data_IF_404720110350
#
_entry.id   IF_404720110350
#
_cell.length_a   1.000
_cell.length_b   1.000
_cell.length_c   1.000
_cell.angle_alpha   90.00
_cell.angle_beta   90.00
_cell.angle_gamma   90.00
#
_symmetry.space_group_name_H-M   'P 1'
#
loop_
_entity.id
_entity.type
_entity.pdbx_description
1 polymer ?
#
# COMPACT_ATOMS: atom_id res chain seq x y z
N UNK A 1 -12.44 -18.00 1.57
CA UNK A 1 -11.52 -17.35 0.29
C UNK A 1 -12.05 -16.58 -0.49
N UNK A 2 -12.19 -15.35 -0.54
CA UNK A 2 -12.53 -14.08 -1.34
C UNK A 2 -11.76 -14.57 -3.00
N UNK A 3 -12.38 -14.71 -3.74
CA UNK A 3 -11.98 -15.30 -5.48
C UNK A 3 -11.47 -13.94 -5.64
N UNK A 4 -10.87 -13.24 -5.81
CA UNK A 4 -9.89 -12.09 -6.41
C UNK A 4 -9.99 -12.11 -8.13
N UNK A 5 -10.00 -13.42 -8.66
CA UNK A 5 -9.75 -13.61 -9.92
C UNK A 5 -10.66 -12.95 -11.07
N UNK A 6 -11.71 -12.14 -10.43
CA UNK A 6 -12.36 -11.31 -10.86
C UNK A 6 -12.04 -9.99 -11.20
N UNK A 7 -11.19 -9.25 -10.28
CA UNK A 7 -10.51 -7.94 -10.21
C UNK A 7 -9.67 -7.63 -11.34
N UNK A 8 -10.33 -6.52 -12.03
CA UNK A 8 -8.80 -6.01 -12.89
C UNK A 8 -8.56 -4.72 -12.44
N UNK A 9 -7.22 -4.50 -12.46
CA UNK A 9 -6.58 -2.98 -12.07
C UNK A 9 -5.58 -2.91 -12.93
N UNK A 10 -6.00 -1.11 -13.37
CA UNK A 10 -5.08 -0.68 -13.73
C UNK A 10 -3.42 -0.06 -13.07
N UNK A 11 -2.24 -0.14 -13.19
CA UNK A 11 -1.27 0.29 -12.38
C UNK A 11 -0.50 1.31 -13.33
N UNK A 12 -0.61 2.49 -13.00
CA UNK A 12 0.24 3.59 -13.43
C UNK A 12 1.05 4.30 -12.50
N UNK A 13 2.42 4.21 -13.02
CA UNK A 13 4.10 4.33 -12.66
C UNK A 13 4.82 4.36 -13.72
N UNK A 14 5.88 4.73 -12.38
CA UNK A 14 7.65 4.52 -13.16
C UNK A 14 7.90 3.96 -11.82
N UNK A 15 9.84 3.28 -12.44
CA UNK A 15 10.22 3.18 -13.50
C UNK A 15 9.56 1.64 -13.88
N UNK A 16 9.77 1.51 -15.04
CA UNK A 16 9.22 0.42 -15.97
C UNK A 16 9.55 -1.26 -14.98
N UNK A 17 10.42 -1.14 -14.39
CA UNK A 17 11.16 -1.97 -13.80
C UNK A 17 10.00 -2.67 -12.07
N UNK A 18 9.97 -1.66 -11.61
CA UNK A 18 8.94 -1.91 -10.58
C UNK A 18 7.17 -1.81 -11.04
N UNK A 19 7.28 -1.41 -12.27
CA UNK A 19 5.96 -1.64 -12.51
C UNK A 19 5.26 -3.08 -12.47
N UNK A 20 6.88 -3.47 -13.49
CA UNK A 20 6.57 -5.04 -13.74
C UNK A 20 6.90 -5.90 -12.80
N UNK A 21 7.39 -5.14 -11.76
CA UNK A 21 7.19 -6.06 -10.65
C UNK A 21 6.05 -6.38 -9.91
N UNK A 22 5.13 -5.12 -9.32
CA UNK A 22 3.76 -5.14 -9.47
C UNK A 22 2.47 -5.88 -10.06
N UNK A 23 3.18 -5.55 -11.06
CA UNK A 23 2.25 -6.95 -11.85
C UNK A 23 2.17 -8.10 -11.89
N UNK A 24 3.52 -8.77 -12.16
CA UNK A 24 4.09 -10.05 -11.47
C UNK A 24 3.32 -10.43 -10.32
N UNK A 25 3.38 -9.61 -9.35
CA UNK A 25 3.04 -9.78 -7.60
C UNK A 25 1.41 -9.86 -7.78
N UNK A 26 1.02 -9.24 -8.64
CA UNK A 26 -0.48 -9.22 -8.35
C UNK A 26 -1.17 -10.35 -9.42
N UNK A 27 -0.16 -10.64 -10.42
CA UNK A 27 -1.15 -11.68 -11.35
C UNK A 27 -1.04 -12.81 -10.64
N UNK A 28 0.45 -13.02 -9.68
CA UNK A 28 0.55 -14.77 -8.36
C UNK A 28 -0.86 -14.58 -7.64
N UNK A 29 -1.29 -13.49 -7.25
CA UNK A 29 -2.29 -13.26 -6.83
C UNK A 29 -3.36 -13.68 -6.82
N UNK A 30 -3.91 -13.93 -8.44
CA UNK A 30 -5.05 -13.79 -9.16
C UNK A 30 -5.38 -12.54 -9.44
N UNK A 31 -4.80 -11.64 -9.56
CA UNK A 31 -5.48 -10.50 -10.12
C UNK A 31 -5.56 -10.11 -11.35
N UNK A 32 -6.31 -9.80 -12.41
CA UNK A 32 -6.34 -9.29 -13.69
C UNK A 32 -5.29 -7.84 -13.45
N UNK A 33 -4.48 -7.57 -14.35
CA UNK A 33 -3.48 -6.32 -14.10
C UNK A 33 -3.32 -5.89 -15.50
N UNK A 34 -3.04 -4.18 -16.12
CA UNK A 34 -2.98 -3.89 -16.65
C UNK A 34 -1.99 -2.59 -16.31
N UNK A 35 -0.30 -2.46 -16.60
CA UNK A 35 -0.05 -1.09 -16.33
C UNK A 35 -0.12 -0.27 -17.46
N UNK A 36 0.92 0.79 -17.01
CA UNK A 36 1.42 1.55 -18.01
C UNK A 36 2.33 2.73 -17.34
N UNK A 37 3.74 3.03 -18.44
CA UNK A 37 4.64 4.17 -17.66
C UNK A 37 4.22 5.28 -18.21
N UNK A 38 3.27 5.65 -18.90
CA UNK A 38 2.52 7.07 -19.95
C UNK A 38 1.03 7.62 -19.21
N UNK A 39 1.82 7.39 -17.93
CA UNK A 39 0.40 7.53 -17.12
C UNK A 39 -0.51 9.20 -17.97
N UNK A 40 0.68 10.41 -18.70
CA UNK A 40 0.01 11.61 -19.27
C UNK A 40 -1.46 11.20 -20.32
N UNK A 41 -1.28 9.86 -21.20
CA UNK A 41 -2.13 9.48 -21.87
C UNK A 41 -3.22 8.52 -21.29
N UNK A 42 -3.13 8.33 -20.50
CA UNK A 42 -3.99 6.96 -19.55
C UNK A 42 -5.32 7.23 -19.78
N UNK A 43 -6.02 8.37 -19.45
CA UNK A 43 -7.33 8.43 -20.01
C UNK A 43 -8.09 8.50 -21.06
N UNK A 44 -6.97 8.47 -22.37
CA UNK A 44 -7.27 7.96 -23.96
C UNK A 44 -6.82 6.97 -23.99
N UNK A 45 -5.87 5.96 -23.25
CA UNK A 45 -5.43 4.61 -23.66
C UNK A 45 -6.42 3.51 -23.07
N UNK A 46 -7.55 3.91 -21.72
CA UNK A 46 -8.01 2.80 -20.61
C UNK A 46 -9.44 3.59 -20.86
N UNK A 47 -10.16 2.60 -20.79
CA UNK A 47 -11.81 2.73 -20.06
C UNK A 47 -11.65 2.54 -18.80
N UNK A 48 -12.14 3.30 -17.82
CA UNK A 48 -12.11 2.76 -16.31
C UNK A 48 -13.10 2.27 -16.32
N UNK A 49 -14.61 1.95 -16.98
CA UNK A 49 -15.54 1.16 -16.86
C UNK A 49 -14.76 -0.56 -17.20
N UNK A 50 -13.24 -0.75 -17.25
CA UNK A 50 -12.60 -1.95 -17.75
C UNK A 50 -11.90 -2.86 -16.10
N UNK A 51 -11.95 -1.24 -15.17
CA UNK A 51 -11.17 -1.61 -14.04
C UNK A 51 -12.10 -1.68 -12.72
N UNK A 52 -11.85 -1.91 -11.78
CA UNK A 52 -12.42 -2.42 -10.53
C UNK A 52 -11.39 -1.18 -9.41
N UNK A 53 -10.22 -1.02 -9.63
CA UNK A 53 -9.45 0.06 -9.47
C UNK A 53 -8.49 0.21 -10.00
N UNK A 54 -8.02 1.46 -10.06
CA UNK A 54 -6.67 2.33 -10.38
C UNK A 54 -6.19 2.83 -9.51
N UNK A 55 -4.74 2.57 -9.67
CA UNK A 55 -3.72 3.13 -8.93
C UNK A 55 -2.06 3.82 -9.14
N UNK A 56 -2.17 4.20 -8.78
CA UNK A 56 -1.02 5.83 -8.88
C UNK A 56 -0.08 5.59 -8.24
N UNK A 57 1.29 5.05 -8.92
CA UNK A 57 2.37 5.27 -8.50
C UNK A 57 3.24 6.77 -7.84
N UNK A 58 4.02 6.67 -7.16
CA UNK A 58 4.43 7.51 -6.43
C UNK A 58 5.31 8.85 -7.70
N UNK A 59 5.45 8.00 -9.14
CA UNK A 59 5.86 9.28 -10.21
C UNK A 59 5.15 9.95 -10.84
N UNK A 60 3.45 9.58 -10.70
CA UNK A 60 2.84 10.62 -10.83
C UNK A 60 2.67 12.15 -10.27
N UNK A 61 2.88 12.69 -10.93
CA UNK A 61 2.76 14.39 -10.53
C UNK A 61 1.02 14.48 -9.38
N UNK A 62 0.85 15.30 -8.66
CA UNK A 62 -0.11 14.93 -7.70
C UNK A 62 -1.30 16.29 -8.86
N UNK A 63 -0.75 16.65 -9.60
CA UNK A 63 -1.58 17.52 -10.56
C UNK A 63 -2.35 16.42 -11.64
N UNK A 64 -1.49 15.93 -11.97
CA UNK A 64 -1.84 14.94 -13.26
C UNK A 64 -2.83 13.45 -12.66
N UNK A 65 -2.13 13.34 -11.33
CA UNK A 65 -3.55 12.41 -10.42
C UNK A 65 -4.41 12.86 -10.83
N UNK A 66 -4.72 14.36 -9.92
CA UNK A 66 -6.10 14.66 -9.70
C UNK A 66 -6.93 14.84 -11.24
N UNK A 67 -6.18 15.16 -12.39
CA UNK A 67 -6.85 15.40 -13.59
C UNK A 67 -7.06 13.71 -13.80
N UNK A 68 -6.28 12.90 -13.68
CA UNK A 68 -7.25 11.55 -14.24
C UNK A 68 -8.17 10.77 -13.22
N UNK A 69 -7.90 10.82 -12.01
CA UNK A 69 -9.14 10.69 -11.39
C UNK A 69 -10.61 11.36 -11.49
N UNK A 70 -10.49 12.33 -11.87
CA UNK A 70 -11.87 13.10 -12.57
C UNK A 70 -12.02 12.72 -13.76
N UNK A 71 -11.16 12.14 -14.88
CA UNK A 71 -12.11 12.05 -15.95
C UNK A 71 -12.04 10.04 -15.88
N UNK A 72 -11.32 9.51 -14.90
CA UNK A 72 -11.85 8.04 -14.83
C UNK A 72 -13.03 7.86 -14.25
N UNK A 73 -13.39 8.91 -12.96
CA UNK A 73 -14.48 8.88 -12.22
C UNK A 73 -15.97 9.11 -13.22
N UNK A 74 -15.29 10.17 -14.17
CA UNK A 74 -16.35 10.37 -15.25
C UNK A 74 -16.76 8.87 -16.19
N UNK A 75 -16.10 8.40 -16.03
CA UNK A 75 -15.92 7.30 -16.77
C UNK A 75 -16.73 6.11 -16.14
N UNK A 76 -16.72 5.86 -14.62
CA UNK A 76 -16.69 4.88 -14.19
C UNK A 76 -17.07 5.31 -12.66
N UNK A 77 -18.31 5.86 -11.87
CA UNK A 77 -17.75 6.70 -11.31
C UNK A 77 -17.75 5.16 -9.53
N UNK A 78 -17.71 4.08 -9.83
CA UNK A 78 -18.10 2.98 -8.99
C UNK A 78 -15.99 2.61 -8.67
N UNK A 79 -15.32 3.08 -9.59
CA UNK A 79 -14.07 2.77 -9.84
C UNK A 79 -12.93 3.02 -8.37
N UNK A 80 -12.67 2.21 -7.78
CA UNK A 80 -11.24 2.57 -6.94
C UNK A 80 -10.15 3.40 -7.35
N UNK A 81 -9.79 4.32 -6.52
CA UNK A 81 -8.44 4.40 -6.54
C UNK A 81 -7.52 4.59 -5.16
N UNK A 82 -6.16 4.40 -5.67
CA UNK A 82 -5.22 3.90 -4.79
C UNK A 82 -4.26 4.77 -5.13
N UNK A 83 -3.52 5.51 -4.13
CA UNK A 83 -1.94 5.96 -4.27
C UNK A 83 -1.34 4.82 -3.54
N UNK A 84 0.04 3.94 -4.70
CA UNK A 84 0.56 2.96 -4.05
C UNK A 84 2.24 3.54 -4.32
N UNK A 85 2.68 2.88 -3.03
CA UNK A 85 4.00 3.09 -2.91
C UNK A 85 4.94 2.10 -3.04
N UNK A 86 5.47 2.00 -4.60
CA UNK A 86 6.49 1.09 -4.56
C UNK A 86 6.54 -0.19 -4.07
N UNK A 87 7.62 -0.04 -3.25
CA UNK A 87 7.92 -1.56 -2.25
C UNK A 87 6.91 -2.32 -2.06
N UNK A 88 5.59 -1.57 -1.69
CA UNK A 88 4.85 -2.89 -1.20
C UNK A 88 2.90 -2.46 -2.04
N UNK A 89 3.16 -1.65 -3.40
CA UNK A 89 1.86 -1.60 -4.08
C UNK A 89 1.19 -2.58 -4.46
N UNK A 90 1.65 -3.99 -4.64
CA UNK A 90 1.15 -5.04 -4.90
C UNK A 90 0.22 -5.48 -3.80
N UNK A 91 0.54 -5.32 -2.47
CA UNK A 91 0.21 -5.50 -1.14
C UNK A 91 -1.11 -4.70 -1.09
N UNK A 92 -0.82 -3.39 -1.00
CA UNK A 92 -1.52 -2.40 -1.03
C UNK A 92 -3.17 -2.68 -1.68
N UNK A 93 -2.72 -2.67 -2.79
CA UNK A 93 -3.28 -2.86 -3.72
C UNK A 93 -4.50 -4.44 -3.72
N UNK A 94 -3.83 -5.23 -2.97
CA UNK A 94 -4.48 -6.74 -2.89
C UNK A 94 -5.62 -6.29 -1.92
N UNK A 95 -5.07 -5.75 -0.58
CA UNK A 95 -5.95 -5.29 0.64
C UNK A 95 -7.01 -4.16 0.26
N UNK A 96 -6.90 -3.44 -0.47
CA UNK A 96 -8.20 -2.59 -0.88
C UNK A 96 -8.86 -3.89 -2.21
N UNK A 97 -8.89 -4.64 -2.81
CA UNK A 97 -9.41 -5.20 -3.03
C UNK A 97 -10.43 -6.05 -2.89
N UNK A 98 -9.66 -6.77 -1.44
CA UNK A 98 -10.41 -7.26 -0.56
C UNK A 98 -11.30 -6.64 0.71
N UNK A 99 -11.35 -5.00 0.32
CA UNK A 99 -12.44 -5.03 0.86
C UNK A 99 -11.76 -3.68 2.02
N UNK A 100 -10.68 -3.23 2.16
CA UNK A 100 -9.60 -3.35 3.03
C UNK A 100 -9.63 -3.45 4.32
N UNK A 101 -9.56 -2.96 5.40
CA UNK A 101 -9.82 -2.93 7.25
C UNK A 101 -11.07 -3.50 7.86
N UNK A 102 -12.00 -3.68 6.95
CA UNK A 102 -13.59 -4.20 7.13
C UNK A 102 -13.65 -5.17 7.81
N UNK A 103 -12.73 -5.85 7.75
CA UNK A 103 -12.66 -7.76 8.73
C UNK A 103 -11.43 -7.99 9.01
N UNK A 104 -10.57 -7.19 9.53
CA UNK A 104 -9.44 -7.25 10.32
C UNK A 104 -10.10 -8.52 11.26
N UNK A 105 -9.40 -9.95 11.17
CA UNK A 105 -9.21 -11.44 12.00
C UNK A 105 -8.06 -11.13 12.90
N UNK A 106 -6.91 -10.26 12.90
CA UNK A 106 -5.73 -10.17 14.10
C UNK A 106 -5.57 -8.80 14.65
N UNK A 107 -6.28 -7.50 14.14
CA UNK A 107 -5.83 -6.41 14.53
C UNK A 107 -7.13 -5.69 14.19
N UNK A 108 -7.38 -5.21 15.67
CA UNK A 108 -8.81 -4.33 16.20
C UNK A 108 -8.26 -2.99 15.96
N UNK A 109 -7.07 -2.42 16.24
CA UNK A 109 -6.68 -1.26 15.95
C UNK A 109 -4.95 -0.92 16.05
N UNK A 110 -4.66 -0.01 15.25
CA UNK A 110 -3.30 0.06 15.47
C UNK A 110 -2.73 1.96 15.36
N UNK A 111 -1.85 2.61 16.44
CA UNK A 111 -1.74 3.62 15.77
C UNK A 111 0.00 3.96 16.05
N UNK A 112 0.69 4.46 15.04
CA UNK A 112 1.98 5.32 15.02
C UNK A 112 1.63 6.65 15.51
N UNK A 113 2.68 6.98 17.03
CA UNK A 113 2.40 8.11 17.54
C UNK A 113 3.67 8.34 17.91
N UNK A 114 4.65 9.76 17.57
CA UNK A 114 5.89 9.91 18.41
C UNK A 114 5.90 9.78 19.95
N UNK A 115 7.36 9.98 20.26
CA UNK A 115 7.57 9.32 22.01
C UNK A 115 9.29 10.14 21.60
N UNK A 116 9.77 11.17 21.95
CA UNK A 116 10.36 11.78 21.95
C UNK A 116 11.30 11.65 20.57
N UNK A 117 12.32 11.57 20.86
CA UNK A 117 12.77 11.30 19.31
C UNK A 117 12.38 10.32 18.05
N UNK A 118 12.02 9.16 18.77
CA UNK A 118 11.30 7.94 18.11
C UNK A 118 10.16 7.65 17.99
N UNK A 119 9.87 6.86 17.73
CA UNK A 119 8.20 6.48 17.27
C UNK A 119 7.48 5.32 17.76
N UNK A 120 6.64 5.38 18.41
CA UNK A 120 5.70 4.38 19.13
C UNK A 120 4.69 3.48 18.04
N UNK A 121 4.88 2.45 17.74
CA UNK A 121 3.53 1.66 17.12
C UNK A 121 2.88 0.70 18.07
N UNK A 122 1.78 1.50 18.39
CA UNK A 122 0.66 0.31 19.53
C UNK A 122 -0.38 -0.13 18.71
N UNK A 123 -0.23 -1.03 19.53
CA UNK A 123 -1.59 -2.08 18.49
C UNK A 123 -2.63 -2.81 19.34
N UNK A 124 -3.61 -3.08 19.36
CA UNK A 124 -4.39 -4.31 20.04
C UNK A 124 -4.74 -5.58 19.00
N UNK A 125 -3.84 -6.34 19.27
CA UNK A 125 -4.64 -7.90 18.40
C UNK A 125 -5.09 -8.16 19.32
N UNK A 126 -6.24 -9.13 17.96
CA UNK A 126 -7.76 -9.75 18.71
C UNK A 126 -7.66 -11.19 18.99
N UNK A 127 -6.46 -11.73 17.97
CA UNK A 127 -5.51 -13.32 18.42
C UNK A 127 -4.41 -13.42 18.58
N UNK A 128 -3.49 -14.45 18.56
CA UNK A 128 -2.34 -14.97 18.50
C UNK A 128 -1.88 -14.72 16.79
N UNK A 129 -0.63 -14.15 17.16
CA UNK A 129 -0.19 -13.91 15.31
C UNK A 129 1.15 -13.28 15.19
N UNK A 130 1.79 -14.00 14.14
CA UNK A 130 3.34 -13.11 13.12
C UNK A 130 2.99 -11.85 13.15
N UNK A 131 3.76 -10.91 13.61
CA UNK A 131 4.04 -9.64 13.50
C UNK A 131 5.05 -9.52 12.80
N UNK A 132 5.21 -8.63 11.35
CA UNK A 132 5.95 -8.26 11.14
C UNK A 132 6.57 -6.53 10.28
N UNK A 133 7.07 -5.81 11.67
CA UNK A 133 7.58 -4.08 11.14
C UNK A 133 8.22 -3.28 9.95
N UNK A 134 8.10 -3.04 9.07
CA UNK A 134 8.74 -2.45 8.03
C UNK A 134 8.61 -1.63 8.05
N UNK A 135 10.04 -0.58 7.70
CA UNK A 135 9.79 0.75 7.18
C UNK A 135 9.99 1.15 5.83
N UNK A 136 9.38 1.96 5.20
CA UNK A 136 9.60 1.95 3.65
C UNK A 136 9.95 3.31 3.27
N UNK A 137 11.15 3.34 2.87
CA UNK A 137 12.03 4.83 2.88
C UNK A 137 12.06 5.78 1.69
N UNK A 138 11.94 6.69 1.62
CA UNK A 138 11.63 8.17 0.74
C UNK A 138 12.07 7.61 -0.45
N UNK A 139 11.38 7.77 -1.86
CA UNK A 139 12.21 8.04 -3.03
C UNK A 139 13.41 8.91 -3.18
N UNK A 140 13.55 9.88 -2.26
CA UNK A 140 14.76 10.52 -2.35
C UNK A 140 15.66 10.45 -2.52
N UNK A 141 15.96 9.19 -2.02
CA UNK A 141 17.42 7.97 -1.81
C UNK A 141 16.64 6.84 -2.70
N UNK A 142 17.63 6.92 -4.15
CA UNK A 142 17.30 5.75 -5.02
C UNK A 142 18.34 4.55 -4.74
N UNK A 143 17.76 3.53 -4.19
CA UNK A 143 16.29 2.95 -5.20
C UNK A 143 15.40 3.03 -3.27
N UNK A 144 14.19 3.49 -3.64
CA UNK A 144 13.16 3.07 -2.49
C UNK A 144 13.69 1.10 -1.81
N UNK A 145 13.46 1.24 -0.26
CA UNK A 145 13.81 0.16 0.03
C UNK A 145 12.96 -0.06 1.25
N UNK A 146 12.76 -0.98 1.56
CA UNK A 146 12.29 -1.56 2.96
C UNK A 146 12.98 -2.16 3.60
N UNK A 147 13.03 -1.26 5.02
CA UNK A 147 13.60 -2.05 6.46
C UNK A 147 13.18 -2.78 6.98
N UNK A 148 13.48 -4.24 7.81
CA UNK A 148 12.37 -5.25 8.44
C UNK A 148 12.99 -4.69 10.06
N UNK A 149 12.29 -3.93 10.70
CA UNK A 149 12.46 -3.31 12.02
C UNK A 149 12.03 -4.34 13.20
N UNK A 150 11.14 -5.18 13.00
CA UNK A 150 11.14 -6.05 13.70
C UNK A 150 9.88 -7.40 13.14
N UNK A 151 10.33 -8.67 13.63
CA UNK A 151 9.55 -9.87 13.09
C UNK A 151 9.73 -10.65 14.76
N UNK A 152 8.33 -10.82 15.07
CA UNK A 152 7.91 -11.21 16.27
C UNK A 152 6.76 -12.01 16.20
N UNK A 153 6.65 -12.81 17.23
CA UNK A 153 4.62 -13.45 17.13
C UNK A 153 4.58 -12.42 18.39
N UNK A 154 3.25 -12.38 18.57
CA UNK A 154 2.15 -11.69 19.42
C UNK A 154 0.95 -12.12 19.68
N UNK A 155 0.66 -12.52 21.23
CA UNK A 155 -0.50 -12.72 21.70
C UNK A 155 -1.15 -11.87 21.43
N UNK A 156 -2.57 -12.24 21.66
CA UNK A 156 -3.94 -11.19 22.09
C UNK A 156 -3.88 -10.20 23.06
N UNK A 157 -3.92 -8.76 23.06
CA UNK A 157 -4.29 -7.68 23.83
C UNK A 157 -3.42 -6.77 23.30
N UNK A 158 -2.32 -6.00 23.92
CA UNK A 158 -1.67 -4.63 23.79
C UNK A 158 -0.31 -5.44 23.15
N UNK A 159 0.02 -4.99 22.25
CA UNK A 159 1.26 -4.76 21.24
C UNK A 159 1.78 -3.31 21.36
N UNK A 160 3.14 -3.36 21.15
CA UNK A 160 4.30 -2.21 21.37
C UNK A 160 5.56 -2.29 21.05
N UNK A 161 5.73 -1.55 19.86
CA UNK A 161 6.89 -1.52 19.24
C UNK A 161 7.89 -0.48 19.36
N UNK A 162 8.93 0.08 19.58
CA UNK A 162 9.86 1.58 19.09
C UNK A 162 10.26 1.30 18.25
N UNK A 163 10.10 2.27 17.63
CA UNK A 163 10.79 2.36 15.70
C UNK A 163 11.97 3.17 16.09
N UNK A 164 13.31 3.82 15.73
CA UNK A 164 14.08 4.07 15.84
C UNK A 164 14.21 5.47 15.29
N UNK A 165 14.89 6.69 15.83
CA UNK A 165 14.54 7.67 15.45
C UNK A 165 15.47 8.04 14.08
N UNK A 166 16.36 7.37 13.82
CA UNK A 166 17.12 7.04 12.33
C UNK A 166 16.09 7.07 11.28
N UNK A 167 15.07 6.58 11.44
CA UNK A 167 13.79 6.40 10.51
C UNK A 167 13.40 7.88 9.90
N UNK A 168 13.47 9.04 11.37
CA UNK A 168 12.64 10.08 11.50
C UNK A 168 12.96 10.81 9.75
N UNK A 169 14.50 10.67 9.04
CA UNK A 169 14.60 11.73 8.22
C UNK A 169 14.36 10.80 6.80
N UNK A 170 14.56 9.35 6.84
CA UNK A 170 14.26 9.00 5.55
C UNK A 170 13.21 8.35 5.08
N UNK A 171 12.72 7.61 6.57
CA UNK A 171 11.27 7.03 6.79
C UNK A 171 10.04 7.40 6.46
N UNK A 172 9.39 6.94 5.37
CA UNK A 172 7.77 7.09 4.79
C UNK A 172 6.89 6.79 5.74
N UNK A 173 6.75 5.28 5.44
CA UNK A 173 6.23 4.86 5.85
C UNK A 173 6.33 3.61 6.53
N UNK A 174 5.55 3.24 8.55
CA UNK A 174 5.56 2.21 8.56
C UNK A 174 4.19 0.89 8.41
N UNK A 175 4.91 0.01 7.75
CA UNK A 175 4.05 -0.93 7.50
C UNK A 175 3.92 -2.06 8.10
N UNK A 176 2.67 -2.42 9.16
CA UNK A 176 2.36 -3.54 9.94
C UNK A 176 1.85 -4.65 9.08
N UNK A 177 2.86 -5.87 9.33
CA UNK A 177 1.88 -7.14 8.49
C UNK A 177 1.64 -7.96 9.67
N UNK A 178 0.24 -8.50 9.34
CA UNK A 178 0.00 -9.53 10.45
C UNK A 178 -0.25 -11.88 9.75
N UNK A 179 0.30 -12.15 9.77
CA UNK A 179 0.39 -13.44 9.08
C UNK A 179 0.62 -13.31 7.54
N UNK A 180 0.81 -12.40 7.70
CA UNK A 180 1.19 -12.00 6.02
C UNK A 180 0.00 -12.07 5.11
N UNK A 181 -1.38 -11.81 5.99
CA UNK A 181 -2.07 -11.94 5.14
C UNK A 181 -3.33 -10.32 5.39
N UNK A 182 -3.03 -9.61 6.93
CA UNK A 182 -3.45 -8.26 7.13
C UNK A 182 -2.73 -7.12 7.03
N UNK A 183 -2.64 -6.26 6.78
CA UNK A 183 -1.65 -4.72 6.84
C UNK A 183 -2.30 -3.66 7.04
N UNK A 184 -1.32 -3.01 7.90
CA UNK A 184 -1.49 -1.42 8.34
C UNK A 184 -0.52 -0.65 8.04
N UNK A 185 -0.97 0.09 7.81
CA UNK A 185 -0.31 1.47 7.15
C UNK A 185 -0.33 2.69 7.99
N UNK A 186 1.16 2.88 8.08
CA UNK A 186 1.09 4.62 9.20
C UNK A 186 2.14 5.59 8.90
N UNK A 187 1.98 6.73 8.13
CA UNK A 187 2.80 7.45 7.78
C UNK A 187 3.64 8.29 8.64
N UNK A 188 4.74 8.19 8.65
CA UNK A 188 5.61 8.94 9.86
C UNK A 188 5.69 10.57 9.82
N UNK A 189 5.59 11.11 8.47
CA UNK A 189 5.35 12.61 8.65
C UNK A 189 3.93 12.59 8.34
N UNK A 190 3.43 13.65 9.24
CA UNK A 190 2.38 14.57 9.01
C UNK A 190 2.81 15.66 8.34
N UNK A 191 2.35 16.31 6.99
CA UNK A 191 2.35 17.56 6.52
C UNK A 191 1.15 18.65 7.27
#
# INVERSE_FOLDING_TARGET
MTQLSSNRVLVLGRPRDALQDVMEQLTANGVSVQGSTDAQYAADLFDARDFDLISFGGAVSSSLNVHLRREFARQNPRVQFLDALAPIAAKQIVSALKGGSRHWQYLARSRLTEDGLDYLLKAVILKPCAVRIEVCMSYEAPPPSVEVVDQSNADAGFFERRIDARYRTHGHIVLMTLNDDEYCLHPMHRD
#
